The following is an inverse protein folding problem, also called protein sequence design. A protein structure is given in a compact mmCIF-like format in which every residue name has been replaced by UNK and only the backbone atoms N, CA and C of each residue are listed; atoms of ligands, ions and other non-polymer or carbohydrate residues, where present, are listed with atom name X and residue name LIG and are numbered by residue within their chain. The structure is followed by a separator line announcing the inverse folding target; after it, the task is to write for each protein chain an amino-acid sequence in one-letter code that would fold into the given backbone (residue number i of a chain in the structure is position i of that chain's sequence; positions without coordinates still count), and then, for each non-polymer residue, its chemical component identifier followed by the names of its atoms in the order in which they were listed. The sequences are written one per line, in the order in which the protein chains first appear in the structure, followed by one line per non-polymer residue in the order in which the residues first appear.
data_IF_527653197628
#
_entry.id   IF_527653197628
#
_cell.length_a   1.000
_cell.length_b   1.000
_cell.length_c   1.000
_cell.angle_alpha   90.00
_cell.angle_beta   90.00
_cell.angle_gamma   90.00
#
_symmetry.space_group_name_H-M   'P 1'
#
loop_
_entity.id
_entity.type
_entity.pdbx_description
1 polymer ?
#
# COMPACT_ATOMS: atom_id res chain seq x y z
N UNK A 1 -19.19 -2.16 20.56
CA UNK A 1 -18.34 -1.25 20.73
C UNK A 1 -16.60 -1.21 20.29
N UNK A 2 -15.73 -1.88 21.33
CA UNK A 2 -14.41 -1.95 20.44
C UNK A 2 -14.64 -2.47 18.98
N UNK A 3 -15.33 -3.66 18.88
CA UNK A 3 -15.56 -3.98 17.05
C UNK A 3 -15.79 -2.87 16.36
N UNK A 4 -16.82 -2.67 16.59
CA UNK A 4 -17.53 -1.86 15.64
C UNK A 4 -16.88 -0.14 15.64
N UNK A 5 -15.59 -0.10 16.45
CA UNK A 5 -14.79 1.22 15.77
C UNK A 5 -13.45 0.47 15.65
N UNK A 6 -12.94 -0.72 15.73
CA UNK A 6 -12.28 -0.86 14.39
C UNK A 6 -12.65 -1.67 13.29
N UNK A 7 -13.90 -1.57 13.01
CA UNK A 7 -14.03 -1.77 11.27
C UNK A 7 -14.00 -0.30 10.97
N UNK A 8 -14.49 0.49 11.55
CA UNK A 8 -14.51 2.34 10.96
C UNK A 8 -13.00 2.72 10.82
N UNK A 9 -12.43 2.17 11.69
CA UNK A 9 -10.98 2.37 11.55
C UNK A 9 -10.21 2.01 10.22
N UNK A 10 -10.72 0.55 10.50
CA UNK A 10 -10.07 -0.35 8.99
C UNK A 10 -10.56 0.27 7.67
N UNK A 11 -11.87 0.78 7.86
CA UNK A 11 -12.24 1.26 6.27
C UNK A 11 -11.93 2.95 6.03
N UNK A 12 -11.37 3.43 6.91
CA UNK A 12 -11.43 4.84 6.93
C UNK A 12 -9.99 5.17 6.94
N UNK A 13 -9.16 4.36 7.48
CA UNK A 13 -8.03 4.23 6.90
C UNK A 13 -7.77 3.31 5.84
N UNK A 14 -8.28 2.78 5.28
CA UNK A 14 -8.56 1.97 3.64
C UNK A 14 -8.16 2.88 2.84
N UNK A 15 -9.61 4.10 3.14
CA UNK A 15 -9.51 5.19 2.15
C UNK A 15 -9.12 5.87 1.95
N UNK A 16 -8.27 6.33 3.35
CA UNK A 16 -7.14 7.39 3.48
C UNK A 16 -5.84 6.78 2.92
N UNK A 17 -5.52 5.53 3.17
CA UNK A 17 -4.48 4.87 2.33
C UNK A 17 -4.45 4.76 0.44
N UNK A 18 -5.56 4.33 0.44
CA UNK A 18 -5.61 4.31 -1.15
C UNK A 18 -5.79 5.86 -1.65
N UNK A 19 -6.24 7.07 -1.23
CA UNK A 19 -5.94 8.18 -1.49
C UNK A 19 -4.83 8.50 -1.90
N UNK A 20 -4.33 8.31 -1.12
CA UNK A 20 -2.63 8.42 -0.95
C UNK A 20 -1.91 7.38 -1.70
N UNK A 21 -2.46 6.57 -1.90
CA UNK A 21 -1.48 5.25 -2.97
C UNK A 21 -2.15 5.99 -4.64
N UNK A 22 -3.32 6.46 -4.53
CA UNK A 22 -3.66 6.94 -5.92
C UNK A 22 -2.55 8.13 -6.19
N UNK A 23 -2.58 8.84 -5.39
CA UNK A 23 -1.51 9.93 -5.73
C UNK A 23 -0.20 9.47 -6.36
N UNK A 24 0.33 8.37 -5.84
CA UNK A 24 1.48 7.71 -5.97
C UNK A 24 1.54 6.86 -7.94
N UNK A 25 0.44 6.62 -7.93
CA UNK A 25 0.22 5.87 -8.96
C UNK A 25 -0.39 6.83 -10.71
N UNK A 26 -1.03 7.34 -10.13
CA UNK A 26 -2.14 8.51 -11.13
C UNK A 26 -1.34 9.67 -11.55
N UNK A 27 -0.27 10.07 -10.55
CA UNK A 27 0.35 11.84 -10.29
C UNK A 27 2.02 11.30 -10.58
N UNK A 28 2.36 10.42 -9.98
CA UNK A 28 3.86 10.10 -10.41
C UNK A 28 3.89 8.92 -11.47
N UNK A 29 3.29 7.79 -11.40
CA UNK A 29 3.81 6.66 -11.68
C UNK A 29 3.15 6.80 -13.26
N UNK A 30 2.13 7.33 -13.45
CA UNK A 30 1.40 7.85 -14.89
C UNK A 30 2.13 9.03 -15.79
N UNK A 31 3.37 9.72 -14.92
CA UNK A 31 3.46 11.10 -15.28
C UNK A 31 4.33 10.58 -16.60
N UNK A 32 3.74 10.86 -17.95
CA UNK A 32 4.63 10.88 -19.33
C UNK A 32 5.74 11.64 -19.12
N UNK A 33 5.95 13.20 -18.09
CA UNK A 33 7.18 13.82 -18.44
C UNK A 33 7.87 13.00 -17.18
N UNK A 34 7.71 13.05 -16.09
CA UNK A 34 8.91 11.67 -15.18
C UNK A 34 9.06 10.85 -15.64
N UNK A 35 8.32 9.58 -16.74
CA UNK A 35 8.58 8.62 -17.34
C UNK A 35 9.66 8.56 -18.47
N UNK A 36 9.58 9.92 -19.35
CA UNK A 36 10.79 10.33 -20.48
C UNK A 36 11.81 10.45 -19.39
N UNK A 37 11.95 10.56 -18.24
CA UNK A 37 13.20 11.16 -17.92
C UNK A 37 14.56 9.25 -17.43
N UNK A 38 13.44 8.27 -17.77
CA UNK A 38 13.76 7.25 -16.58
C UNK A 38 13.86 6.27 -18.27
N UNK A 39 14.68 5.55 -18.06
CA UNK A 39 14.52 4.06 -18.76
C UNK A 39 13.50 3.24 -18.11
N UNK A 40 12.85 2.30 -18.75
CA UNK A 40 12.18 1.32 -18.80
C UNK A 40 12.37 0.54 -17.58
N UNK A 41 13.79 0.36 -17.28
CA UNK A 41 13.96 -0.91 -16.45
C UNK A 41 13.95 0.04 -15.46
N UNK A 42 14.65 1.52 -15.27
CA UNK A 42 14.48 2.54 -13.83
C UNK A 42 12.91 2.70 -13.30
N UNK A 43 12.00 3.09 -14.70
CA UNK A 43 10.72 3.21 -14.11
C UNK A 43 10.56 2.01 -13.73
N UNK A 44 10.20 0.86 -13.87
CA UNK A 44 9.99 -0.53 -13.38
C UNK A 44 10.43 -0.68 -12.13
N UNK A 45 11.94 -0.22 -11.55
CA UNK A 45 12.74 -0.18 -10.66
C UNK A 45 11.82 0.28 -9.37
N UNK A 46 11.74 1.62 -10.00
CA UNK A 46 11.21 2.88 -8.64
C UNK A 46 9.66 2.39 -8.48
N UNK A 47 8.89 2.01 -9.67
CA UNK A 47 7.83 1.68 -9.38
C UNK A 47 7.00 0.75 -8.98
N UNK A 48 7.73 -0.33 -9.33
CA UNK A 48 7.36 -1.76 -9.16
C UNK A 48 6.45 -2.58 -9.44
N UNK A 49 5.65 -3.22 -8.94
CA UNK A 49 3.95 -3.66 -9.20
C UNK A 49 2.92 -2.84 -8.33
N UNK A 50 3.19 -1.73 -8.01
CA UNK A 50 2.45 -0.31 -7.27
C UNK A 50 1.12 -0.52 -8.17
N UNK A 51 0.52 -0.46 -9.00
CA UNK A 51 -0.33 -0.75 -10.23
C UNK A 51 -1.44 -1.78 -9.21
N UNK A 52 -1.01 -3.37 -9.22
CA UNK A 52 -1.11 -4.61 -8.56
C UNK A 52 -2.03 -4.56 -7.08
N UNK A 53 -0.56 -3.68 -6.39
CA UNK A 53 -1.12 -3.15 -4.96
C UNK A 53 -2.27 -2.23 -4.87
N UNK A 54 -1.98 -1.27 -5.51
CA UNK A 54 -3.58 -0.63 -5.62
C UNK A 54 -4.93 -1.39 -6.08
N UNK A 55 -4.65 -1.98 -7.13
CA UNK A 55 -5.70 -2.71 -7.51
C UNK A 55 -6.79 -4.21 -6.49
N UNK A 56 -5.57 -4.75 -5.92
CA UNK A 56 -5.84 -5.09 -4.80
C UNK A 56 -6.44 -4.66 -3.19
N UNK A 57 -5.93 -3.40 -3.30
CA UNK A 57 -6.54 -2.54 -2.09
C UNK A 57 -7.98 -2.36 -2.43
N UNK A 58 -8.22 -1.79 -3.93
CA UNK A 58 -8.98 -1.56 -3.93
C UNK A 58 -10.65 -2.41 -3.99
N UNK A 59 -9.67 -3.57 -4.48
CA UNK A 59 -11.13 -4.78 -4.05
C UNK A 59 -11.26 -5.26 -2.51
N UNK A 60 -10.02 -5.00 -1.61
CA UNK A 60 -10.26 -5.24 0.22
C UNK A 60 -10.74 -4.14 0.11
N UNK A 61 -11.26 -2.94 0.01
CA UNK A 61 -11.74 -1.81 0.30
C UNK A 61 -13.35 -1.64 -0.29
N UNK A 62 -13.68 -2.01 -1.11
CA UNK A 62 -14.79 -2.49 -1.96
C UNK A 62 -15.42 -4.19 -1.33
N UNK A 63 -14.69 -4.79 -0.92
CA UNK A 63 -15.80 -5.93 -0.32
C UNK A 63 -16.03 -5.37 1.50
N UNK A 64 -14.87 -4.67 2.06
CA UNK A 64 -15.65 -3.78 3.23
C UNK A 64 -16.35 -2.73 3.38
N UNK A 65 -16.66 -2.21 2.34
CA UNK A 65 -17.65 -1.54 2.19
C UNK A 65 -19.09 -2.26 1.87
N UNK A 66 -18.70 -3.20 0.90
CA UNK A 66 -20.15 -4.29 0.97
C UNK A 66 -20.68 -4.23 2.06
N UNK A 67 -19.92 -4.85 2.98
CA UNK A 67 -20.51 -5.59 4.36
C UNK A 67 -20.97 -4.53 5.25
N UNK A 68 -20.03 -3.01 5.28
CA UNK A 68 -20.88 -2.36 5.64
C UNK A 68 -22.04 -1.90 5.48
N UNK A 69 -22.47 -2.14 4.38
CA UNK A 69 -23.97 -2.31 3.49
C UNK A 69 -25.17 -3.09 4.02
N UNK A 70 -24.65 -4.32 4.07
CA UNK A 70 -25.08 -5.51 4.39
C UNK A 70 -25.92 -5.17 6.13
N UNK A 71 -25.22 -5.03 6.75
CA UNK A 71 -25.52 -4.87 8.20
C UNK A 71 -24.81 -3.87 8.77
N UNK A 72 -25.73 -3.22 9.45
CA UNK A 72 -25.45 -1.42 10.40
C UNK A 72 -24.78 -2.03 11.72
N UNK A 73 -25.29 -3.49 12.53
CA UNK A 73 -24.71 -4.04 13.13
C UNK A 73 -23.50 -5.00 12.76
N UNK A 74 -22.44 -4.55 12.62
CA UNK A 74 -21.11 -4.74 12.35
C UNK A 74 -20.70 -5.96 12.36
N UNK A 75 -20.75 -7.08 11.91
CA UNK A 75 -20.16 -8.53 12.46
C UNK A 75 -18.46 -8.17 12.23
N UNK A 76 -17.58 -9.55 12.78
CA UNK A 76 -16.00 -9.33 12.67
C UNK A 76 -15.51 -9.28 11.15
N UNK A 77 -14.83 -8.36 11.15
CA UNK A 77 -14.14 -8.41 9.77
C UNK A 77 -12.96 -9.22 9.71
N UNK A 78 -12.53 -10.16 10.27
CA UNK A 78 -11.27 -10.87 10.38
C UNK A 78 -11.96 -11.94 8.76
N UNK A 79 -12.61 -12.40 8.94
CA UNK A 79 -12.97 -12.80 7.60
C UNK A 79 -12.53 -12.36 6.38
N UNK A 80 -13.11 -11.17 6.06
CA UNK A 80 -12.84 -10.42 4.55
C UNK A 80 -11.19 -10.42 5.39
N UNK A 81 -10.56 -9.86 6.31
CA UNK A 81 -9.03 -9.45 6.18
C UNK A 81 -8.31 -10.92 5.84
N UNK A 82 -9.06 -11.77 5.95
CA UNK A 82 -8.37 -13.60 6.22
C UNK A 82 -8.24 -13.84 4.87
N UNK A 83 -9.59 -13.77 4.14
CA UNK A 83 -9.44 -13.51 2.79
C UNK A 83 -8.53 -13.17 1.28
N UNK A 84 -8.17 -12.00 1.58
CA UNK A 84 -7.90 -11.16 1.02
C UNK A 84 -6.05 -11.37 1.65
N UNK A 85 -5.53 -12.07 2.46
CA UNK A 85 -4.22 -12.18 3.02
C UNK A 85 -3.19 -12.95 2.08
N UNK A 86 -3.56 -14.11 1.06
CA UNK A 86 -3.00 -14.46 0.35
C UNK A 86 -2.44 -13.78 -1.03
N UNK A 87 -3.58 -13.08 -1.39
CA UNK A 87 -3.27 -11.81 -2.71
C UNK A 87 -2.52 -10.62 -2.07
N UNK A 88 -2.56 -10.47 -0.70
CA UNK A 88 -1.56 -9.31 -0.43
C UNK A 88 -0.65 -9.77 -0.23
N UNK A 89 -0.07 -11.21 0.24
CA UNK A 89 1.20 -11.69 0.49
C UNK A 89 1.54 -11.79 -1.24
N UNK A 90 1.38 -12.16 -1.90
CA UNK A 90 1.83 -12.29 -3.96
C UNK A 90 1.77 -11.33 -4.12
N UNK A 91 1.35 -10.26 -4.13
CA UNK A 91 1.75 -8.54 -4.35
C UNK A 91 2.54 -7.57 -3.77
N UNK A 92 2.32 -7.17 -2.27
CA UNK A 92 3.24 -6.70 -1.19
C UNK A 92 4.54 -7.20 -1.16
N UNK A 93 4.97 -8.48 -0.92
CA UNK A 93 6.25 -9.22 -0.68
C UNK A 93 6.84 -8.24 -1.99
N UNK A 94 6.53 -8.93 -2.78
CA UNK A 94 7.59 -8.24 -4.49
C UNK A 94 7.65 -6.82 -3.97
N UNK A 95 7.06 -6.21 -3.73
CA UNK A 95 6.87 -4.57 -4.00
C UNK A 95 8.19 -4.02 -2.68
N UNK A 96 7.63 -4.74 -1.44
CA UNK A 96 8.63 -4.06 -0.40
C UNK A 96 10.06 -4.76 -0.62
N UNK A 97 10.37 -5.82 -0.62
CA UNK A 97 11.43 -6.56 -1.07
C UNK A 97 12.37 -5.53 -2.03
N UNK A 98 11.51 -4.86 -3.14
CA UNK A 98 12.16 -4.27 -3.92
C UNK A 98 12.77 -2.52 -3.48
N UNK A 99 11.59 -2.50 -2.14
CA UNK A 99 12.38 -0.90 -1.77
C UNK A 99 13.39 -0.73 -1.74
N UNK A 100 14.43 -1.28 -1.29
CA UNK A 100 15.96 -1.05 -1.18
C UNK A 100 16.33 -0.23 -2.84
N UNK A 101 16.06 -1.23 -3.54
CA UNK A 101 16.43 -0.52 -4.85
C UNK A 101 15.97 0.75 -5.03
N UNK A 102 14.53 0.67 -5.12
CA UNK A 102 14.22 1.86 -5.28
C UNK A 102 14.54 3.15 -4.72
N UNK A 103 15.13 3.24 -3.29
CA UNK A 103 15.71 3.90 -2.47
C UNK A 103 16.89 4.45 -3.30
N UNK A 104 18.15 3.20 -3.57
CA UNK A 104 19.32 3.74 -4.20
C UNK A 104 19.12 4.35 -5.58
N UNK A 105 18.29 4.19 -6.45
CA UNK A 105 18.12 4.61 -7.16
C UNK A 105 17.25 6.26 -7.55
N UNK A 106 16.47 5.99 -6.72
CA UNK A 106 16.02 7.98 -6.24
C UNK A 106 17.53 8.37 -6.06
N UNK A 107 18.28 7.51 -4.89
CA UNK A 107 19.14 8.68 -4.54
C UNK A 107 20.01 9.03 -5.73
N UNK A 108 20.40 8.15 -6.29
CA UNK A 108 21.11 8.18 -8.10
C UNK A 108 20.64 9.09 -8.51
N UNK A 109 19.41 8.79 -9.20
CA UNK A 109 18.58 9.74 -10.05
C UNK A 109 18.77 11.48 -9.59
N UNK A 110 18.63 11.64 -8.36
CA UNK A 110 18.53 13.05 -7.55
C UNK A 110 19.93 13.31 -7.91
N UNK A 111 20.85 12.82 -7.94
CA UNK A 111 22.39 13.59 -7.66
C UNK A 111 22.89 13.56 -9.41
N UNK A 112 22.46 12.55 -10.02
CA UNK A 112 22.71 12.53 -11.84
C UNK A 112 22.29 12.74 -12.68
N UNK A 113 20.70 12.82 -12.60
CA UNK A 113 19.76 13.00 -13.53
C UNK A 113 19.16 14.23 -13.41
N UNK A 114 19.64 15.15 -14.17
CA UNK A 114 18.75 16.78 -13.47
C UNK A 114 17.02 16.99 -14.37
N UNK A 115 17.29 16.03 -15.27
CA UNK A 115 15.58 16.16 -16.00
C UNK A 115 15.24 15.29 -14.65
N UNK A 116 15.33 14.42 -14.32
CA UNK A 116 14.23 13.60 -13.63
C UNK A 116 14.27 14.72 -12.23
N UNK A 117 15.30 15.11 -11.43
CA UNK A 117 15.03 15.83 -10.49
C UNK A 117 14.22 17.34 -10.31
N UNK A 118 14.17 18.06 -12.15
CA UNK A 118 13.41 18.73 -12.18
C UNK A 118 11.90 18.28 -12.61
N UNK A 119 11.74 17.32 -12.97
CA UNK A 119 10.42 16.71 -13.13
C UNK A 119 9.95 16.45 -12.17
N UNK A 120 10.49 15.85 -11.13
CA UNK A 120 10.04 15.39 -9.84
C UNK A 120 10.05 16.70 -9.08
N UNK A 121 10.23 17.68 -8.89
CA UNK A 121 10.19 19.05 -8.37
C UNK A 121 9.11 19.40 -9.15
N UNK A 122 8.72 19.70 -9.97
CA UNK A 122 7.56 20.04 -10.58
C UNK A 122 6.29 18.96 -9.90
N UNK A 123 6.47 17.85 -10.10
CA UNK A 123 4.97 16.95 -9.38
C UNK A 123 5.09 17.44 -7.90
N UNK A 124 5.77 17.39 -7.13
CA UNK A 124 5.83 17.27 -5.41
C UNK A 124 5.18 18.66 -5.54
N UNK A 125 5.30 19.59 -6.73
CA UNK A 125 5.08 20.64 -5.71
C UNK A 125 3.27 21.18 -6.12
N UNK A 126 3.02 20.43 -6.87
CA UNK A 126 1.28 20.47 -7.12
C UNK A 126 0.64 19.91 -5.65
N UNK A 127 -0.34 20.67 -5.28
CA UNK A 127 -1.13 20.33 -4.25
C UNK A 127 -1.73 19.38 -3.70
N UNK A 128 -1.98 18.75 -5.38
CA UNK A 128 -2.25 17.33 -4.81
C UNK A 128 -1.50 16.10 -4.11
N UNK A 129 0.00 16.81 -4.06
CA UNK A 129 0.79 15.96 -3.37
C UNK A 129 0.81 16.65 -1.48
N UNK A 130 0.08 17.67 -1.34
CA UNK A 130 -0.08 17.81 -0.44
C UNK A 130 1.90 18.46 0.71
N UNK A 131 2.32 18.97 -0.32
CA UNK A 131 3.73 18.39 0.39
C UNK A 131 4.30 17.53 0.88
N UNK A 132 3.82 16.20 0.47
CA UNK A 132 4.65 15.35 0.47
C UNK A 132 5.47 14.80 -0.70
N UNK A 133 6.69 14.27 -0.01
CA UNK A 133 7.42 13.96 -1.50
C UNK A 133 7.04 12.02 -2.01
N UNK A 134 7.79 11.91 -3.55
CA UNK A 134 7.74 10.71 -3.83
C UNK A 134 7.78 9.46 -3.19
N UNK A 135 8.96 9.81 -2.21
CA UNK A 135 9.57 8.81 -1.48
C UNK A 135 8.41 8.55 -0.19
N UNK A 136 7.56 9.53 0.24
CA UNK A 136 6.68 9.41 1.21
C UNK A 136 5.60 8.37 0.74
N UNK A 137 4.96 8.54 -0.87
CA UNK A 137 4.29 8.00 -1.17
C UNK A 137 4.80 6.21 -1.43
N UNK A 138 6.04 6.35 -1.98
CA UNK A 138 6.11 4.50 -2.36
C UNK A 138 6.43 3.91 -0.68
N UNK A 139 6.63 4.78 0.38
CA UNK A 139 6.34 4.05 1.32
C UNK A 139 5.45 2.86 1.90
N UNK A 140 4.06 3.79 1.41
CA UNK A 140 2.73 3.46 1.85
C UNK A 140 2.82 2.14 1.96
N UNK A 141 2.82 1.57 0.71
CA UNK A 141 2.48 -0.31 0.87
C UNK A 141 3.23 -1.21 1.73
N UNK A 142 4.61 -0.80 2.06
CA UNK A 142 5.03 -0.81 3.52
C UNK A 142 4.68 -0.72 4.77
N UNK A 143 4.17 0.71 5.38
CA UNK A 143 3.51 1.25 6.24
C UNK A 143 2.00 -0.28 6.27
N UNK A 144 1.00 0.58 5.09
CA UNK A 144 -0.13 -0.99 5.33
C UNK A 144 -0.38 -2.14 5.28
N UNK A 145 0.74 -2.59 4.85
CA UNK A 145 0.94 -4.52 5.27
C UNK A 145 1.20 -4.63 6.76
N UNK A 146 2.36 -3.87 7.26
CA UNK A 146 2.57 -3.82 8.68
C UNK A 146 1.17 -3.45 9.57
N UNK A 147 0.80 -2.24 9.64
CA UNK A 147 -0.54 -1.98 9.81
C UNK A 147 -1.51 -3.16 10.08
N UNK A 148 -1.93 -3.59 9.26
CA UNK A 148 -2.90 -4.89 8.40
C UNK A 148 -2.38 -6.05 9.82
N UNK A 149 -0.75 -6.40 9.33
CA UNK A 149 -0.27 -7.57 10.13
C UNK A 149 -0.34 -6.98 11.88
N UNK A 150 -0.52 -5.89 12.34
CA UNK A 150 -0.78 -5.24 13.65
C UNK A 150 -1.82 -5.78 14.23
N UNK A 151 -3.32 -5.32 13.09
CA UNK A 151 -4.19 -5.50 14.00
C UNK A 151 -4.77 -6.78 14.23
N UNK A 152 -4.37 -7.86 13.25
CA UNK A 152 -3.98 -8.91 13.03
C UNK A 152 -3.87 -9.45 14.66
N UNK A 153 -2.58 -9.18 14.82
CA UNK A 153 -2.10 -9.96 16.37
C UNK A 153 -2.47 -9.15 17.47
N UNK A 154 -3.22 -8.04 17.70
CA UNK A 154 -3.64 -7.84 18.63
C UNK A 154 -4.95 -8.22 19.25
N UNK A 155 -4.89 -8.63 18.23
CA UNK A 155 -6.80 -9.77 18.47
C UNK A 155 -7.66 -9.31 18.24
N UNK A 156 -8.01 -8.27 17.81
CA UNK A 156 -8.66 -7.35 17.47
C UNK A 156 -10.13 -8.26 16.95
N UNK A 157 -9.79 -9.29 16.15
CA UNK A 157 -10.45 -10.17 15.60
C UNK A 157 -10.02 -11.46 16.15
N UNK A 158 -11.26 -12.43 16.35
CA UNK A 158 -11.16 -14.02 17.27
C UNK A 158 -10.99 -14.77 15.95
N UNK A 159 -9.37 -15.20 15.74
CA UNK A 159 -8.79 -15.72 14.90
C UNK A 159 -8.90 -16.72 15.78
N UNK A 160 -9.87 -18.37 14.86
CA UNK A 160 -9.39 -19.41 15.06
C UNK A 160 -7.98 -19.74 15.30
N UNK A 161 -7.52 -20.46 16.54
CA UNK A 161 -6.60 -21.02 16.89
C UNK A 161 -5.56 -21.76 16.07
N UNK A 162 -6.29 -22.31 15.01
CA UNK A 162 -5.43 -23.06 14.03
C UNK A 162 -5.08 -22.33 12.89
N UNK A 163 -5.25 -20.69 12.58
CA UNK A 163 -4.59 -20.11 11.95
C UNK A 163 -3.58 -19.96 12.24
N UNK A 164 -3.19 -19.25 13.37
CA UNK A 164 -1.82 -18.76 14.36
C UNK A 164 -0.93 -19.68 14.19
N UNK A 165 -1.32 -20.75 14.44
CA UNK A 165 0.16 -21.65 14.62
C UNK A 165 1.36 -22.29 13.16
N UNK A 166 0.47 -21.85 11.71
CA UNK A 166 0.79 -22.58 10.92
C UNK A 166 1.16 -21.19 9.50
N UNK A 167 0.98 -20.29 9.44
CA UNK A 167 1.13 -19.29 8.42
C UNK A 167 1.73 -18.04 8.71
N UNK A 168 0.92 -17.49 9.78
CA UNK A 168 1.57 -15.78 10.10
C UNK A 168 2.87 -15.82 10.72
N UNK A 169 2.97 -17.00 11.32
CA UNK A 169 4.49 -16.67 12.10
C UNK A 169 5.61 -16.77 10.92
N UNK A 170 5.61 -17.62 9.84
CA UNK A 170 6.74 -17.57 8.77
C UNK A 170 6.23 -17.06 7.55
N UNK A 171 4.73 -16.43 7.22
CA UNK A 171 4.86 -15.81 5.98
C UNK A 171 5.64 -14.11 5.78
N UNK A 172 5.15 -13.34 7.32
CA UNK A 172 5.06 -12.11 7.66
C UNK A 172 6.67 -11.77 8.20
N UNK A 173 7.76 -12.63 8.16
CA UNK A 173 8.76 -12.90 9.04
C UNK A 173 9.77 -12.41 7.84
N UNK A 174 9.14 -12.33 6.54
CA UNK A 174 10.19 -12.39 5.22
C UNK A 174 9.47 -10.84 4.33
N UNK A 175 8.24 -10.38 5.11
CA UNK A 175 8.09 -8.88 4.74
C UNK A 175 8.35 -7.63 5.33
#
# INVERSE_FOLDING_TARGET
MLQESSMFELIGSEASYLRSLGVAVCHFYASKALKQTLSQREHHTLFSNICCVMAASEKFFMDLEMRLGENVVISQVGDIVLQHCPEFQALYVPYVTNMMYQEALIKQLLQHNREFLYSLKKLERDPVCQRQSLKSFLVLPFQRITRIKLLLEVGIYEIPSCYVSLKVKRDIELL
#
